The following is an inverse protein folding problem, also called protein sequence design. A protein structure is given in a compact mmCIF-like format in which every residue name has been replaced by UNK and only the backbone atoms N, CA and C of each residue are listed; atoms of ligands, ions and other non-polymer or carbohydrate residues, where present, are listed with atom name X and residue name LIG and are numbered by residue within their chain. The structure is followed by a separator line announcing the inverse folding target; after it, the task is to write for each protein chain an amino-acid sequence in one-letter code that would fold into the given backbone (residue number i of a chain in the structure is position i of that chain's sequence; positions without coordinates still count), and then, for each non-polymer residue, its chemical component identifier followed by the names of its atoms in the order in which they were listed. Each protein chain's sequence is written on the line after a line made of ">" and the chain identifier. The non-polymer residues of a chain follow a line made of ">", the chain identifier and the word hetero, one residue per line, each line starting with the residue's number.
data_IF_293062046309
#
_entry.id   IF_293062046309
#
_cell.length_a   1.000
_cell.length_b   1.000
_cell.length_c   1.000
_cell.angle_alpha   90.00
_cell.angle_beta   90.00
_cell.angle_gamma   90.00
#
_symmetry.space_group_name_H-M   'P 1'
#
loop_
_entity.id
_entity.type
_entity.pdbx_description
1 polymer ?
#
# COMPACT_ATOMS: atom_id res chain seq x y z
N UNK A 1 -33.03 11.56 13.79
CA UNK A 1 -32.64 11.91 14.75
C UNK A 1 -31.25 11.48 14.82
N UNK A 2 -30.34 12.60 14.10
CA UNK A 2 -28.90 12.34 14.01
C UNK A 2 -28.08 12.22 15.31
N UNK A 3 -27.79 11.02 16.31
CA UNK A 3 -27.16 11.42 17.43
C UNK A 3 -25.81 12.04 16.75
N UNK A 4 -25.18 12.89 17.87
CA UNK A 4 -23.75 13.44 17.43
C UNK A 4 -22.78 11.85 17.31
N UNK A 5 -21.77 11.78 16.52
CA UNK A 5 -21.12 10.98 16.33
C UNK A 5 -20.40 10.58 17.87
N UNK A 6 -20.30 9.60 18.37
CA UNK A 6 -19.66 9.38 19.47
C UNK A 6 -18.04 10.25 19.18
N UNK A 7 -18.03 10.84 20.81
CA UNK A 7 -16.34 11.09 21.04
C UNK A 7 -15.31 10.05 20.58
N UNK A 8 -14.15 10.21 19.71
CA UNK A 8 -13.41 9.40 19.53
C UNK A 8 -12.12 9.68 20.50
N UNK A 9 -11.68 8.98 20.91
CA UNK A 9 -10.55 9.17 22.00
C UNK A 9 -9.43 9.49 21.18
N UNK A 10 -8.42 10.37 21.81
CA UNK A 10 -7.29 10.46 21.00
C UNK A 10 -6.29 9.26 20.92
N UNK A 11 -6.29 8.36 22.05
CA UNK A 11 -5.90 7.17 22.05
C UNK A 11 -6.90 5.88 22.23
N UNK A 12 -6.31 5.05 21.49
CA UNK A 12 -6.67 3.74 21.99
C UNK A 12 -6.74 2.89 23.25
N UNK A 13 -5.43 3.02 23.66
CA UNK A 13 -4.82 2.79 24.96
C UNK A 13 -4.81 3.43 25.95
N UNK A 14 -4.83 3.17 27.38
CA UNK A 14 -4.94 3.83 28.37
C UNK A 14 -3.63 3.78 29.27
N UNK A 15 -2.94 3.24 28.56
CA UNK A 15 -1.50 2.93 29.26
C UNK A 15 -0.43 3.89 28.60
N UNK A 16 0.25 4.84 29.62
CA UNK A 16 0.97 5.53 29.57
C UNK A 16 2.08 5.01 28.33
N UNK A 17 2.47 5.85 27.37
CA UNK A 17 3.54 5.51 26.73
C UNK A 17 4.86 5.23 27.22
N UNK A 18 5.17 6.62 28.36
CA UNK A 18 6.65 5.90 28.64
C UNK A 18 6.63 5.16 29.94
N UNK A 19 5.55 4.60 30.85
CA UNK A 19 5.75 3.36 31.25
C UNK A 19 5.64 1.67 30.41
N UNK A 20 6.09 1.94 29.35
CA UNK A 20 6.14 0.63 28.32
C UNK A 20 7.29 0.54 27.87
N UNK A 21 8.09 -0.87 27.67
CA UNK A 21 9.43 -1.14 27.51
C UNK A 21 9.66 -0.31 25.72
N UNK A 22 10.79 0.39 25.71
CA UNK A 22 11.36 1.63 24.91
C UNK A 22 12.07 1.11 23.76
N UNK A 23 11.88 1.14 22.62
CA UNK A 23 12.80 0.95 21.52
C UNK A 23 12.84 2.40 20.68
N UNK A 24 14.33 2.86 19.77
CA UNK A 24 14.64 4.15 19.48
C UNK A 24 15.13 3.54 18.00
N UNK A 25 14.23 4.10 17.55
CA UNK A 25 14.90 3.80 15.18
C UNK A 25 14.65 5.58 14.92
N UNK A 26 16.04 5.45 13.94
CA UNK A 26 15.14 6.98 13.05
C UNK A 26 14.33 6.76 11.91
N UNK A 27 13.97 5.93 11.56
CA UNK A 27 12.47 5.85 10.86
C UNK A 27 12.10 4.73 11.32
N UNK A 28 10.65 4.71 11.25
CA UNK A 28 9.61 3.48 11.40
C UNK A 28 8.60 3.60 10.25
N UNK A 29 8.39 2.33 9.62
CA UNK A 29 7.51 2.14 8.71
C UNK A 29 6.67 1.17 9.14
N UNK A 30 5.37 1.31 8.90
CA UNK A 30 3.97 0.70 9.52
C UNK A 30 3.13 0.38 8.59
N UNK A 31 4.05 -1.07 7.96
CA UNK A 31 3.23 -2.02 6.86
C UNK A 31 4.31 -2.11 5.49
N UNK A 32 4.51 -3.66 5.26
CA UNK A 32 5.43 -4.12 4.29
C UNK A 32 4.43 -4.24 2.89
N UNK A 33 3.87 -3.64 2.12
CA UNK A 33 3.19 -3.74 1.25
C UNK A 33 4.28 -2.93 0.08
N UNK A 34 3.86 -2.79 -1.36
CA UNK A 34 4.88 -1.79 -1.82
C UNK A 34 5.08 -1.00 -1.43
N UNK A 35 4.24 0.01 -0.92
CA UNK A 35 4.67 1.59 -0.86
C UNK A 35 5.41 1.45 0.86
N UNK A 36 5.27 0.11 1.61
CA UNK A 36 6.14 0.25 2.59
C UNK A 36 7.72 -0.11 2.06
N UNK A 37 7.59 -0.89 1.73
CA UNK A 37 9.25 -1.64 1.78
C UNK A 37 9.75 -0.53 0.20
N UNK A 38 9.30 -0.03 -0.65
CA UNK A 38 9.73 0.87 -1.61
C UNK A 38 10.56 1.95 -0.81
N UNK A 39 9.79 2.69 0.07
CA UNK A 39 9.97 3.43 0.98
C UNK A 39 10.94 2.88 2.01
N UNK A 40 10.87 1.87 2.41
CA UNK A 40 12.55 1.44 3.39
C UNK A 40 13.53 1.11 2.47
N UNK A 41 13.52 0.86 1.31
CA UNK A 41 14.56 0.67 0.02
C UNK A 41 15.10 2.46 -0.32
N UNK A 42 13.82 3.35 -0.29
CA UNK A 42 14.32 5.03 -0.74
C UNK A 42 15.62 5.32 1.29
N UNK A 43 14.93 5.01 2.12
CA UNK A 43 15.24 5.89 3.26
C UNK A 43 16.62 4.77 4.11
N UNK A 44 16.62 3.16 3.78
CA UNK A 44 17.63 2.73 4.15
C UNK A 44 19.45 3.16 3.46
N UNK A 45 19.21 4.03 2.54
CA UNK A 45 19.87 5.14 1.29
C UNK A 45 20.75 5.95 2.74
N UNK A 46 20.13 6.48 3.83
CA UNK A 46 20.85 7.22 4.65
C UNK A 46 20.41 6.98 6.05
N UNK A 47 19.52 6.26 6.42
CA UNK A 47 19.12 5.73 7.72
C UNK A 47 18.87 4.17 8.25
N UNK A 48 19.02 4.18 9.27
CA UNK A 48 18.59 2.67 9.75
C UNK A 48 16.79 2.52 9.80
N UNK A 49 16.33 1.60 9.18
CA UNK A 49 14.60 1.70 9.34
C UNK A 49 14.16 0.30 9.65
N UNK A 50 13.32 0.43 10.54
CA UNK A 50 12.52 -0.44 11.17
C UNK A 50 11.18 -0.71 10.40
N UNK A 51 10.89 -1.63 9.86
CA UNK A 51 9.73 -2.14 8.99
C UNK A 51 8.55 -2.79 9.80
N UNK A 52 7.81 -2.58 9.92
CA UNK A 52 6.52 -3.58 11.34
C UNK A 52 5.39 -3.71 10.07
N UNK A 53 5.10 -5.00 10.41
CA UNK A 53 4.06 -5.69 9.39
C UNK A 53 3.12 -6.46 10.40
N UNK A 54 1.34 -6.08 10.31
CA UNK A 54 0.46 -6.96 11.30
C UNK A 54 1.02 -8.54 10.92
N UNK A 55 0.92 -8.73 9.58
CA UNK A 55 1.41 -10.43 9.54
C UNK A 55 2.38 -10.77 8.25
N UNK A 56 2.77 -12.00 7.77
CA UNK A 56 3.35 -12.25 6.98
C UNK A 56 3.34 -11.19 5.82
N UNK A 57 4.38 -10.50 5.76
CA UNK A 57 4.45 -9.87 4.36
C UNK A 57 4.21 -9.92 2.59
N UNK A 58 4.29 -11.33 2.86
CA UNK A 58 3.51 -12.22 1.52
C UNK A 58 1.96 -12.10 1.59
N UNK A 59 1.28 -11.50 2.59
CA UNK A 59 0.14 -11.62 2.93
C UNK A 59 -0.47 -10.29 2.72
N UNK A 60 -0.83 -9.54 1.79
CA UNK A 60 -1.00 -8.31 1.72
C UNK A 60 -1.84 -7.97 0.55
N UNK A 61 -2.79 -6.83 0.81
CA UNK A 61 -3.59 -6.45 -0.51
C UNK A 61 -2.41 -5.85 -1.88
N UNK A 62 -1.14 -6.10 -1.77
CA UNK A 62 -0.11 -5.83 -2.72
C UNK A 62 0.36 -7.36 -3.18
N UNK A 63 0.30 -8.37 -2.24
CA UNK A 63 0.97 -9.49 -2.84
C UNK A 63 -0.66 -10.35 -3.60
N UNK A 64 -2.24 -10.01 -3.47
CA UNK A 64 -2.66 -10.53 -3.95
C UNK A 64 -3.45 -9.56 -5.15
N UNK A 65 -2.57 -8.58 -5.58
CA UNK A 65 -3.00 -7.70 -6.93
C UNK A 65 -2.95 -8.32 -7.80
N UNK A 66 -4.07 -8.90 -9.23
CA UNK A 66 -4.18 -9.87 -9.95
C UNK A 66 -3.83 -9.17 -11.49
N UNK A 67 -4.19 -7.05 -11.79
CA UNK A 67 -4.31 -7.10 -12.85
C UNK A 67 -2.33 -6.92 -12.98
N UNK A 68 -2.65 -5.39 -13.60
CA UNK A 68 -1.16 -5.08 -13.59
C UNK A 68 -0.90 -4.03 -12.98
N UNK A 69 0.54 -3.32 -13.12
CA UNK A 69 0.87 -1.48 -13.56
C UNK A 69 1.06 -0.86 -14.87
N UNK A 70 0.39 -0.12 -14.86
CA UNK A 70 -0.38 0.67 -15.58
C UNK A 70 0.96 1.60 -15.65
N UNK A 71 2.01 1.60 -17.17
CA UNK A 71 3.46 2.12 -17.21
C UNK A 71 3.21 2.92 -19.25
N UNK A 72 2.77 4.25 -18.81
CA UNK A 72 3.45 4.12 -20.31
C UNK A 72 4.86 4.03 -20.86
N UNK A 73 4.90 3.03 -21.46
CA UNK A 73 5.79 1.88 -21.69
C UNK A 73 6.61 2.30 -22.99
N UNK A 74 5.34 1.89 -23.88
CA UNK A 74 5.40 1.73 -25.49
C UNK A 74 6.05 3.08 -26.29
N UNK A 75 6.24 3.24 -27.15
CA UNK A 75 6.71 4.45 -28.27
C UNK A 75 5.84 4.87 -28.56
N UNK A 76 4.54 5.02 -28.77
CA UNK A 76 3.00 5.27 -29.00
C UNK A 76 2.20 5.61 -27.57
N UNK A 77 2.95 5.86 -26.32
CA UNK A 77 1.86 6.05 -25.35
C UNK A 77 3.02 7.17 -24.56
N UNK A 78 2.91 7.75 -24.09
CA UNK A 78 3.19 8.99 -23.16
C UNK A 78 2.35 8.91 -21.44
N UNK A 79 3.34 9.29 -20.50
CA UNK A 79 2.87 10.25 -19.19
C UNK A 79 1.73 11.14 -19.20
N UNK A 80 1.59 12.03 -20.08
CA UNK A 80 1.16 12.81 -20.25
C UNK A 80 -0.55 12.34 -20.53
N UNK A 81 -0.30 11.70 -21.96
CA UNK A 81 -1.83 10.59 -22.08
C UNK A 81 -2.28 9.68 -20.98
N UNK A 82 -0.82 8.82 -20.08
CA UNK A 82 -1.51 8.03 -18.63
C UNK A 82 -1.97 9.22 -18.31
N UNK A 83 -1.61 10.31 -17.49
CA UNK A 83 -2.20 11.44 -16.80
C UNK A 83 -3.48 12.14 -16.89
N UNK A 84 -3.57 11.67 -18.36
CA UNK A 84 -4.72 12.74 -18.88
C UNK A 84 -5.70 11.50 -18.65
N UNK A 85 -6.25 10.33 -18.75
CA UNK A 85 -6.89 8.72 -18.45
C UNK A 85 -6.96 9.02 -17.21
N UNK A 86 -6.17 8.96 -16.06
CA UNK A 86 -6.16 9.24 -14.87
C UNK A 86 -6.84 10.16 -13.97
N UNK A 87 -7.24 11.96 -14.97
CA UNK A 87 -8.12 13.09 -14.73
C UNK A 87 -8.87 12.49 -14.78
N UNK A 88 -9.54 12.16 -16.15
CA UNK A 88 -11.13 11.38 -16.83
C UNK A 88 -11.24 10.94 -15.82
N UNK A 89 -11.12 9.25 -15.38
CA UNK A 89 -11.46 8.60 -14.60
C UNK A 89 -11.76 9.45 -12.99
N UNK A 90 -10.96 10.13 -12.80
CA UNK A 90 -11.01 10.81 -11.40
C UNK A 90 -12.46 11.73 -11.29
N UNK A 91 -12.95 12.00 -11.92
CA UNK A 91 -14.19 12.82 -12.12
C UNK A 91 -13.95 14.25 -11.52
N UNK A 92 -12.57 14.83 -11.97
CA UNK A 92 -12.54 16.41 -11.58
C UNK A 92 -12.11 16.24 -9.62
N UNK A 93 -11.81 15.27 -9.62
CA UNK A 93 -11.29 14.73 -7.73
C UNK A 93 -9.99 14.29 -7.50
N UNK A 94 -8.84 14.39 -8.37
CA UNK A 94 -7.64 13.88 -8.42
C UNK A 94 -6.90 15.38 -7.93
N UNK A 95 -5.91 15.18 -7.33
CA UNK A 95 -4.95 15.90 -7.73
C UNK A 95 -3.92 16.17 -8.60
N UNK A 96 -4.12 17.44 -9.42
CA UNK A 96 -3.33 17.09 -10.91
C UNK A 96 -1.65 16.92 -10.55
N UNK A 97 -1.03 17.27 -9.31
CA UNK A 97 0.57 17.59 -8.97
C UNK A 97 0.21 15.86 -8.89
N UNK A 98 0.03 15.00 -8.38
CA UNK A 98 -0.15 13.83 -7.32
C UNK A 98 0.02 12.73 -8.71
N UNK A 99 -1.10 13.14 -9.77
CA UNK A 99 -1.55 12.31 -11.18
C UNK A 99 0.30 12.95 -11.87
N UNK A 100 0.79 13.76 -12.02
CA UNK A 100 1.33 14.47 -12.70
C UNK A 100 2.76 13.50 -12.37
N UNK A 101 2.66 13.43 -11.20
CA UNK A 101 4.14 12.24 -10.18
C UNK A 101 3.83 10.66 -10.48
N UNK A 102 3.39 10.52 -10.69
CA UNK A 102 2.17 9.02 -10.60
C UNK A 102 2.57 9.01 -12.00
N UNK A 103 2.18 9.12 -13.05
CA UNK A 103 2.30 9.17 -14.50
C UNK A 103 3.82 9.78 -14.96
N UNK A 104 4.68 10.68 -14.43
CA UNK A 104 5.93 10.74 -14.91
C UNK A 104 7.40 9.97 -14.10
N UNK A 105 6.99 9.45 -13.68
CA UNK A 105 7.90 8.19 -12.55
C UNK A 105 7.55 7.36 -12.80
N UNK A 106 6.10 6.75 -13.61
CA UNK A 106 5.60 5.36 -13.34
C UNK A 106 7.07 4.47 -14.32
N UNK A 107 7.59 4.79 -15.63
CA UNK A 107 8.13 4.35 -16.28
C UNK A 107 9.90 4.38 -15.79
N UNK A 108 10.60 5.14 -14.61
CA UNK A 108 11.66 5.31 -14.28
C UNK A 108 11.31 3.77 -12.86
N UNK A 109 10.42 4.13 -12.24
CA UNK A 109 10.18 2.77 -10.95
C UNK A 109 10.25 2.12 -11.55
N UNK A 110 9.41 1.77 -12.84
CA UNK A 110 9.09 0.21 -13.35
C UNK A 110 10.59 -0.45 -14.04
N UNK A 111 11.50 0.50 -14.60
CA UNK A 111 12.65 0.18 -14.91
C UNK A 111 13.23 -0.26 -13.63
N UNK A 112 13.28 0.37 -12.65
CA UNK A 112 14.15 -0.01 -11.33
C UNK A 112 13.56 -1.70 -10.42
N UNK A 113 12.18 -1.90 -10.93
CA UNK A 113 11.95 -2.94 -11.07
C UNK A 113 12.89 -4.28 -11.65
N UNK A 114 12.54 -3.68 -12.85
CA UNK A 114 13.48 -4.70 -13.66
C UNK A 114 14.87 -5.05 -13.50
N UNK A 115 15.27 -3.93 -13.13
CA UNK A 115 17.06 -3.70 -12.59
C UNK A 115 17.11 -4.61 -11.60
N UNK A 116 16.25 -4.68 -10.25
CA UNK A 116 16.08 -5.35 -9.51
C UNK A 116 15.72 -6.95 -9.75
N UNK A 117 15.37 -7.73 -10.43
CA UNK A 117 15.25 -8.65 -11.10
C UNK A 117 13.78 -9.01 -11.36
N UNK A 118 12.63 -7.68 -11.32
CA UNK A 118 11.18 -8.56 -11.50
C UNK A 118 10.62 -8.82 -12.81
N UNK A 119 9.87 -9.65 -12.80
CA UNK A 119 9.82 -10.61 -14.42
C UNK A 119 8.24 -10.23 -15.02
N UNK A 120 8.35 -9.31 -15.87
CA UNK A 120 7.14 -9.49 -15.91
C UNK A 120 7.01 -9.94 -17.36
N UNK A 121 5.96 -10.47 -18.27
CA UNK A 121 5.32 -11.46 -19.25
C UNK A 121 5.92 -10.38 -20.49
N UNK A 122 6.19 -11.35 -21.31
CA UNK A 122 6.88 -10.88 -22.90
C UNK A 122 5.77 -11.57 -24.31
N UNK A 123 5.85 -10.33 -25.11
CA UNK A 123 4.95 -10.88 -26.61
C UNK A 123 6.41 -10.71 -27.07
N UNK A 124 7.28 -11.93 -27.99
CA UNK A 124 8.25 -12.19 -28.30
C UNK A 124 9.27 -11.63 -27.61
N UNK A 125 9.92 -10.62 -28.05
CA UNK A 125 11.06 -9.75 -27.55
C UNK A 125 10.65 -8.83 -26.72
N UNK A 126 9.23 -8.31 -26.72
CA UNK A 126 8.76 -7.12 -25.88
C UNK A 126 8.29 -7.43 -24.67
N UNK A 127 7.83 -6.05 -23.99
CA UNK A 127 6.86 -7.14 -22.76
C UNK A 127 5.52 -7.03 -23.25
N UNK A 128 4.68 -7.87 -22.75
CA UNK A 128 3.43 -7.66 -23.34
C UNK A 128 2.95 -6.70 -22.30
N UNK A 129 1.37 -5.68 -22.99
CA UNK A 129 0.71 -4.83 -22.57
C UNK A 129 -0.90 -5.30 -22.64
N UNK A 130 -1.45 -5.14 -21.59
CA UNK A 130 -2.84 -4.83 -21.54
C UNK A 130 -2.91 -3.95 -21.33
N UNK A 131 -5.01 -3.61 -21.81
CA UNK A 131 -5.26 -2.42 -21.40
C UNK A 131 -6.91 -2.82 -20.40
N UNK A 132 -6.84 -2.23 -19.57
CA UNK A 132 -8.06 -2.16 -18.61
C UNK A 132 -9.11 -1.12 -18.64
N UNK A 133 -9.90 -0.55 -17.79
CA UNK A 133 -11.30 0.00 -18.09
C UNK A 133 -10.55 1.27 -17.97
N UNK A 134 -10.71 2.59 -18.32
CA UNK A 134 -10.39 4.06 -18.16
C UNK A 134 -9.05 4.32 -19.23
N UNK A 135 -8.69 3.49 -19.74
CA UNK A 135 -7.22 3.87 -20.33
C UNK A 135 -7.52 3.83 -21.51
N UNK A 136 -6.60 4.92 -22.67
CA UNK A 136 -6.79 5.47 -23.97
C UNK A 136 -5.58 4.40 -25.00
N UNK A 137 -4.73 3.88 -24.23
CA UNK A 137 -3.64 2.69 -24.60
C UNK A 137 -3.40 1.59 -23.83
N UNK A 138 -3.22 0.71 -24.70
CA UNK A 138 -2.63 -0.28 -23.65
C UNK A 138 -0.89 -0.61 -23.03
N UNK A 139 -1.18 -0.01 -21.46
CA UNK A 139 -0.11 0.37 -20.57
C UNK A 139 0.41 -1.00 -19.63
N UNK A 140 -1.21 -1.80 -19.49
CA UNK A 140 -0.97 -2.73 -18.24
C UNK A 140 0.09 -3.59 -18.51
N UNK A 141 1.02 -3.74 -17.39
CA UNK A 141 2.29 -4.89 -17.35
C UNK A 141 1.73 -6.01 -16.82
N UNK A 142 1.73 -6.91 -17.16
CA UNK A 142 1.28 -8.54 -16.47
C UNK A 142 2.65 -9.15 -15.80
N UNK A 143 2.41 -9.89 -14.94
CA UNK A 143 3.56 -10.98 -14.90
C UNK A 143 3.03 -12.49 -13.99
N UNK A 144 3.35 -13.20 -14.74
CA UNK A 144 2.64 -14.42 -15.26
C UNK A 144 1.64 -14.64 -15.13
N UNK A 145 0.85 -14.14 -16.08
CA UNK A 145 -0.40 -13.96 -16.44
C UNK A 145 -1.50 -13.39 -15.44
N UNK A 146 -1.92 -13.30 -14.17
CA UNK A 146 -2.94 -12.53 -13.57
C UNK A 146 -1.81 -12.36 -12.05
N UNK A 147 -0.31 -12.35 -11.94
CA UNK A 147 0.33 -12.35 -10.68
C UNK A 147 0.67 -11.81 -10.79
N UNK A 148 0.85 -10.53 -10.64
CA UNK A 148 1.93 -8.94 -11.38
C UNK A 148 2.21 -8.86 -9.42
N UNK A 149 1.30 -8.25 -8.79
CA UNK A 149 1.25 -8.60 -7.41
C UNK A 149 2.29 -9.05 -6.25
N UNK A 150 1.88 -10.25 -6.68
CA UNK A 150 3.10 -11.95 -5.81
C UNK A 150 4.63 -11.09 -6.66
N UNK A 151 4.58 -11.19 -7.90
CA UNK A 151 5.82 -11.00 -8.60
C UNK A 151 6.80 -9.59 -7.84
N UNK A 152 6.00 -8.35 -7.98
CA UNK A 152 6.50 -7.21 -7.17
C UNK A 152 6.56 -7.16 -6.09
N UNK A 153 5.98 -8.22 -5.32
CA UNK A 153 6.13 -8.30 -3.99
C UNK A 153 7.59 -9.28 -3.43
N UNK A 154 7.43 -10.18 -4.18
CA UNK A 154 8.94 -10.74 -4.30
C UNK A 154 9.97 -10.23 -4.48
N UNK A 155 9.79 -9.52 -5.49
CA UNK A 155 10.82 -8.74 -5.98
C UNK A 155 11.87 -7.28 -4.60
N UNK A 156 10.61 -6.53 -4.68
CA UNK A 156 10.91 -6.16 -3.18
C UNK A 156 11.24 -6.73 -1.88
N UNK A 157 10.77 -7.95 -2.01
CA UNK A 157 11.05 -8.56 -0.30
C UNK A 157 12.22 -8.81 -0.61
N UNK A 158 12.88 -9.64 -1.45
CA UNK A 158 14.23 -10.10 -2.02
C UNK A 158 15.26 -8.90 -1.99
N UNK A 159 14.95 -7.58 -2.69
CA UNK A 159 16.00 -6.62 -2.53
C UNK A 159 16.10 -6.02 -1.55
N UNK A 160 15.19 -6.03 -0.83
CA UNK A 160 14.85 -5.27 0.92
C UNK A 160 15.69 -6.29 1.74
N UNK A 161 15.92 -7.08 1.72
CA UNK A 161 16.78 -8.71 2.77
C UNK A 161 18.08 -8.27 2.41
N UNK A 162 18.47 -7.99 1.45
CA UNK A 162 19.70 -7.86 0.90
C UNK A 162 20.36 -6.12 1.63
N UNK A 163 19.35 -5.45 2.01
CA UNK A 163 19.89 -4.56 2.42
C UNK A 163 19.97 -4.59 4.21
N UNK A 164 21.29 -4.65 4.57
CA UNK A 164 21.48 -4.57 6.51
C UNK A 164 20.93 -3.28 7.18
N UNK A 165 20.40 -1.75 6.55
CA UNK A 165 19.98 -1.02 6.95
C UNK A 165 18.02 -1.20 7.35
N UNK A 166 18.04 -2.50 6.44
CA UNK A 166 16.52 -2.53 6.65
C UNK A 166 16.50 -3.48 7.58
N UNK A 167 15.54 -3.75 9.18
CA UNK A 167 14.94 -4.39 9.91
C UNK A 167 13.55 -5.10 9.49
N UNK A 168 13.10 -6.05 9.09
CA UNK A 168 11.75 -6.25 8.89
C UNK A 168 11.11 -7.09 10.23
N UNK A 169 10.14 -6.77 10.77
CA UNK A 169 9.71 -7.66 11.84
C UNK A 169 8.13 -7.92 11.62
N UNK A 170 7.89 -9.23 10.93
CA UNK A 170 6.43 -9.52 11.19
C UNK A 170 5.83 -9.57 12.40
N UNK A 171 3.83 -9.98 12.63
CA UNK A 171 3.70 -10.10 13.57
C UNK A 171 2.94 -8.59 14.75
N UNK A 172 3.88 -7.65 14.34
CA UNK A 172 4.00 -6.22 15.09
C UNK A 172 2.87 -5.36 14.48
N UNK A 173 1.81 -4.94 15.31
CA UNK A 173 1.02 -4.09 14.35
C UNK A 173 0.73 -2.56 15.47
N UNK A 174 0.77 -1.40 14.82
CA UNK A 174 0.87 -0.37 15.47
C UNK A 174 -0.42 -0.03 16.02
N UNK A 175 -0.63 0.36 17.50
CA UNK A 175 -2.09 0.95 18.18
C UNK A 175 -2.27 2.16 18.17
N UNK A 176 -1.89 3.10 18.27
CA UNK A 176 -1.85 4.42 18.05
C UNK A 176 -0.59 5.14 18.09
N UNK A 177 -0.68 6.28 17.14
CA UNK A 177 0.99 6.92 17.28
C UNK A 177 1.04 8.12 18.41
N UNK A 178 2.27 8.24 18.66
CA UNK A 178 3.00 9.07 19.74
C UNK A 178 3.12 10.69 19.20
N UNK A 179 2.19 11.87 19.46
CA UNK A 179 2.53 13.35 19.15
C UNK A 179 2.81 13.95 20.26
N UNK A 180 4.20 14.60 19.72
CA UNK A 180 4.61 15.49 20.91
C UNK A 180 4.90 17.20 20.15
N UNK A 181 4.32 18.33 20.07
CA UNK A 181 4.08 19.16 19.52
C UNK A 181 3.66 19.60 18.23
N UNK A 182 2.70 18.75 17.87
CA UNK A 182 2.15 18.34 16.71
C UNK A 182 2.73 17.81 15.92
N UNK A 183 4.15 16.98 16.29
CA UNK A 183 4.74 16.34 15.69
C UNK A 183 4.67 14.62 15.52
N UNK A 184 4.79 13.89 15.01
CA UNK A 184 4.53 12.46 15.18
C UNK A 184 6.26 12.01 15.90
N UNK A 185 6.68 11.45 17.36
CA UNK A 185 7.62 10.94 17.28
C UNK A 185 7.55 9.80 18.03
N UNK A 186 6.40 8.55 17.08
CA UNK A 186 6.46 7.17 17.49
C UNK A 186 5.50 6.89 17.12
N UNK A 187 5.39 5.32 17.63
CA UNK A 187 4.02 5.00 17.95
C UNK A 187 3.77 4.18 18.99
N UNK A 188 2.85 3.46 19.73
CA UNK A 188 2.44 2.52 20.32
C UNK A 188 2.64 1.63 19.81
N UNK A 189 2.97 -0.29 20.15
CA UNK A 189 3.01 -1.30 19.26
C UNK A 189 2.52 -2.35 19.89
N UNK A 190 1.80 -3.54 19.42
CA UNK A 190 2.05 -4.61 20.27
C UNK A 190 2.66 -6.11 19.25
N UNK A 191 3.33 -6.17 20.35
CA UNK A 191 4.27 -7.28 19.83
C UNK A 191 3.87 -8.70 19.93
N UNK A 192 2.61 -9.05 20.05
CA UNK A 192 2.44 -10.38 20.25
C UNK A 192 1.96 -10.93 21.98
N UNK A 193 3.08 -10.12 22.49
CA UNK A 193 3.19 -10.65 24.18
C UNK A 193 2.53 -9.27 24.82
N UNK A 194 2.81 -8.26 24.31
CA UNK A 194 2.23 -6.69 24.75
C UNK A 194 2.45 -5.69 24.30
N UNK A 195 2.54 -4.05 25.09
CA UNK A 195 2.49 -3.46 24.40
C UNK A 195 3.57 -2.87 24.27
N UNK A 196 4.44 -2.26 23.73
CA UNK A 196 5.66 -1.16 23.33
C UNK A 196 6.03 -0.32 22.76
N UNK A 197 6.91 0.73 23.47
CA UNK A 197 6.89 2.08 23.00
C UNK A 197 8.06 2.04 21.84
N UNK A 198 7.61 2.52 20.40
CA UNK A 198 8.86 2.88 19.54
C UNK A 198 8.76 4.38 19.49
N UNK A 199 10.12 4.94 19.55
CA UNK A 199 10.09 6.05 19.13
C UNK A 199 11.26 6.22 18.09
N UNK A 200 10.48 7.29 17.25
CA UNK A 200 11.39 7.38 15.40
C UNK A 200 11.52 8.77 15.10
N UNK A 201 12.49 9.08 14.55
CA UNK A 201 12.38 9.94 14.11
C UNK A 201 11.40 10.70 12.61
N UNK A 202 11.24 9.81 11.90
CA UNK A 202 10.26 9.72 11.20
C UNK A 202 9.40 8.33 11.36
N UNK A 203 8.22 8.73 10.92
CA UNK A 203 7.35 7.42 11.22
C UNK A 203 6.45 7.71 9.64
N UNK A 204 6.47 6.79 8.75
CA UNK A 204 5.61 6.39 7.64
C UNK A 204 4.59 5.23 7.59
N UNK A 205 3.52 5.84 7.50
CA UNK A 205 1.92 4.68 7.35
C UNK A 205 1.99 4.54 6.22
N UNK A 206 1.94 2.92 5.61
CA UNK A 206 1.82 2.10 4.26
C UNK A 206 0.89 0.60 5.11
N UNK A 207 0.12 1.10 5.33
CA UNK A 207 -0.70 0.03 6.22
C UNK A 207 -1.92 -0.44 5.60
N UNK A 208 -1.65 0.16 4.04
CA UNK A 208 -3.07 -0.81 3.41
C UNK A 208 -4.80 0.03 3.28
N UNK A 209 -5.56 -0.73 3.25
CA UNK A 209 -6.89 -0.26 3.09
C UNK A 209 -7.70 -0.85 3.92
N UNK A 210 -9.05 -0.13 4.20
CA UNK A 210 -10.06 -0.66 5.23
C UNK A 210 -10.99 -1.18 4.66
N UNK A 211 -10.76 -2.44 3.29
CA UNK A 211 -11.55 -3.14 3.24
C UNK A 211 -12.69 -3.78 4.11
N UNK A 212 -11.95 -4.51 4.53
CA UNK A 212 -12.81 -5.48 6.14
C UNK A 212 -13.98 -4.59 6.68
N UNK A 213 -13.95 -2.90 6.58
CA UNK A 213 -15.34 -2.63 7.25
C UNK A 213 -16.48 -2.99 6.78
N UNK A 214 -16.18 -3.65 4.79
CA UNK A 214 -17.68 -4.80 4.47
C UNK A 214 -17.33 -5.75 4.43
N UNK A 215 -18.77 -6.63 4.61
CA UNK A 215 -18.88 -7.78 5.30
C UNK A 215 -18.66 -8.67 3.51
N UNK A 216 -18.36 -7.89 2.25
CA UNK A 216 -18.33 -8.57 1.06
C UNK A 216 -16.94 -7.46 0.51
N UNK A 217 -15.42 -8.78 0.75
CA UNK A 217 -14.72 -7.95 0.56
C UNK A 217 -13.45 -8.57 -0.36
N UNK A 218 -12.86 -8.28 -1.78
CA UNK A 218 -11.58 -9.08 -1.88
C UNK A 218 -10.42 -9.20 -1.52
N UNK A 219 -10.93 -7.95 -0.30
CA UNK A 219 -9.30 -7.94 0.41
C UNK A 219 -8.59 -9.07 1.58
N UNK A 220 -7.35 -8.70 1.73
CA UNK A 220 -6.84 -9.74 2.69
C UNK A 220 -8.01 -9.29 4.80
N UNK A 221 -7.70 -10.54 4.71
CA UNK A 221 -8.31 -10.13 6.50
C UNK A 221 -7.33 -8.73 7.61
N UNK A 222 -6.13 -8.65 6.97
CA UNK A 222 -5.46 -7.46 7.55
C UNK A 222 -5.43 -6.02 7.01
N UNK A 223 -6.36 -6.16 5.96
CA UNK A 223 -6.95 -4.39 5.39
C UNK A 223 -8.17 -3.96 6.07
N UNK A 224 -7.84 -3.65 7.52
CA UNK A 224 -8.78 -3.01 8.78
C UNK A 224 -8.75 -1.36 8.70
N UNK A 225 -7.77 -1.12 8.10
CA UNK A 225 -7.82 0.41 8.22
C UNK A 225 -7.44 1.05 9.20
N UNK A 226 -6.04 -0.05 9.83
CA UNK A 226 -5.71 0.63 11.31
C UNK A 226 -4.62 1.70 11.51
N UNK A 227 -4.46 1.86 10.00
CA UNK A 227 -3.25 3.21 9.99
C UNK A 227 -4.03 4.35 9.77
N UNK A 228 -5.34 4.29 9.18
CA UNK A 228 -6.21 5.30 8.76
C UNK A 228 -6.71 6.14 10.13
N UNK A 229 -7.39 5.19 11.26
CA UNK A 229 -7.37 5.42 12.30
C UNK A 229 -6.42 5.51 13.33
N UNK A 230 -5.56 5.23 13.54
CA UNK A 230 -3.85 5.68 14.12
C UNK A 230 -3.71 7.20 13.50
N UNK A 231 -4.04 7.29 12.95
CA UNK A 231 -3.21 8.91 12.32
C UNK A 231 -4.84 9.83 12.73
N UNK A 232 -5.80 9.85 12.42
CA UNK A 232 -7.05 9.80 12.83
C UNK A 232 -7.28 10.24 14.24
N UNK A 233 -6.58 9.63 15.09
CA UNK A 233 -6.60 9.87 16.66
C UNK A 233 -5.65 10.53 16.93
N UNK A 234 -4.76 10.36 16.27
CA UNK A 234 -3.17 11.46 16.20
C UNK A 234 -3.82 12.48 16.06
N UNK A 235 -4.75 13.16 15.54
CA UNK A 235 -5.23 14.33 14.93
C UNK A 235 -4.66 14.94 13.92
N UNK A 236 -4.50 13.92 12.98
CA UNK A 236 -4.58 14.02 11.02
C UNK A 236 -5.34 14.18 10.73
N UNK A 237 -5.53 15.00 9.39
CA UNK A 237 -6.69 15.30 8.84
C UNK A 237 -6.56 14.30 7.84
N UNK A 238 -7.99 13.51 7.57
CA UNK A 238 -8.28 12.23 6.75
C UNK A 238 -9.46 13.02 5.72
N UNK A 239 -8.94 12.25 4.45
CA UNK A 239 -10.02 12.97 3.46
C UNK A 239 -10.56 11.61 2.92
N UNK A 240 -11.89 12.24 1.58
CA UNK A 240 -12.49 11.43 0.80
C UNK A 240 -12.47 9.78 1.28
N UNK A 241 -12.92 9.81 2.85
CA UNK A 241 -13.29 8.34 3.29
C UNK A 241 -14.33 7.29 2.76
N UNK A 242 -15.65 8.48 1.74
CA UNK A 242 -16.75 8.31 1.19
C UNK A 242 -16.23 7.35 -0.06
N UNK A 243 -15.17 7.01 -0.48
CA UNK A 243 -14.35 6.69 -1.65
C UNK A 243 -14.44 5.68 -2.09
N UNK A 244 -15.17 4.51 -1.44
CA UNK A 244 -14.77 3.28 -1.08
C UNK A 244 -15.12 2.73 -2.97
N UNK A 245 -14.15 1.70 -3.41
CA UNK A 245 -14.27 1.24 -4.29
C UNK A 245 -14.89 -0.22 -4.42
N UNK A 246 -15.81 -0.27 -5.01
CA UNK A 246 -16.42 -1.45 -5.34
C UNK A 246 -16.27 -2.77 -6.55
N UNK A 247 -15.56 -3.50 -6.70
CA UNK A 247 -14.85 -4.01 -7.96
C UNK A 247 -15.99 -4.91 -8.86
N UNK A 248 -16.29 -4.96 -9.59
CA UNK A 248 -17.44 -5.15 -10.31
C UNK A 248 -17.56 -6.98 -10.42
N UNK A 249 -16.64 -7.69 -10.61
CA UNK A 249 -16.17 -9.13 -10.20
C UNK A 249 -15.69 -9.87 -9.33
N UNK A 250 -16.52 -9.73 -8.47
CA UNK A 250 -16.21 -10.83 -7.20
C UNK A 250 -16.70 -12.06 -7.51
N UNK A 251 -15.97 -13.20 -7.35
CA UNK A 251 -16.78 -14.29 -7.60
C UNK A 251 -17.19 -14.80 -5.95
N UNK A 252 -18.73 -14.85 -6.27
CA UNK A 252 -19.61 -15.56 -5.25
C UNK A 252 -19.93 -16.90 -5.26
N UNK A 253 -19.14 -17.50 -4.04
CA UNK A 253 -19.25 -18.90 -3.49
C UNK A 253 -19.90 -18.74 -2.39
N UNK A 254 -21.07 -19.48 -1.77
CA UNK A 254 -21.40 -20.00 -0.42
C UNK A 254 -20.55 -20.69 0.23
N UNK A 255 -20.04 -19.61 1.67
CA UNK A 255 -18.96 -20.32 2.08
C UNK A 255 -17.96 -20.24 1.73
N UNK A 256 -17.32 -19.89 0.48
CA UNK A 256 -15.87 -19.96 0.30
C UNK A 256 -15.60 -18.02 0.14
N UNK A 257 -14.29 -17.47 0.80
CA UNK A 257 -13.74 -16.59 0.46
C UNK A 257 -13.65 -15.55 -1.08
N UNK A 258 -14.00 -14.51 -0.65
CA UNK A 258 -14.54 -13.68 -1.83
C UNK A 258 -13.24 -13.45 -2.76
N UNK A 259 -12.91 -14.29 -3.78
CA UNK A 259 -11.76 -14.37 -4.68
C UNK A 259 -12.59 -12.88 -5.76
N UNK A 260 -10.64 -11.93 -5.96
CA UNK A 260 -11.29 -11.04 -7.02
C UNK A 260 -10.92 -11.84 -8.77
N UNK A 261 -12.11 -11.51 -9.51
CA UNK A 261 -12.11 -12.41 -10.76
C UNK A 261 -11.38 -10.80 -11.79
N UNK A 262 -9.93 -10.99 -11.75
CA UNK A 262 -9.23 -9.49 -12.81
C UNK A 262 -9.95 -9.01 -13.68
N UNK A 263 -9.98 -7.65 -13.65
CA UNK A 263 -10.53 -6.38 -14.82
C UNK A 263 -10.15 -7.39 -16.20
N UNK A 264 -8.97 -7.67 -16.30
CA UNK A 264 -8.39 -7.74 -17.02
C UNK A 264 -8.92 -9.24 -18.30
N UNK A 265 -9.67 -9.84 -17.50
CA UNK A 265 -10.85 -10.99 -18.26
C UNK A 265 -11.84 -10.13 -19.17
N UNK A 266 -11.99 -8.58 -18.67
CA UNK A 266 -13.20 -7.94 -19.59
C UNK A 266 -12.19 -7.26 -20.69
N UNK A 267 -11.25 -7.11 -20.52
CA UNK A 267 -10.68 -6.55 -21.81
C UNK A 267 -10.13 -7.51 -22.86
N UNK A 268 -10.03 -8.96 -22.44
CA UNK A 268 -9.85 -10.10 -23.39
C UNK A 268 -10.55 -10.28 -24.00
N UNK A 269 -11.96 -10.37 -23.81
CA UNK A 269 -13.20 -10.26 -24.57
C UNK A 269 -14.19 -11.40 -23.66
#
# INVERSE_FOLDING_TARGET
>A
MHLPPPAVPSRWTDVPPASLPVERVPVLILGAGVAGLRAALEACRMQRVLVLTKGPPSDSNTAHAQGGIAVAWSDDDTPLSHGADTIEVGQGLCDPRAVSILAGEAAGRFRELLDWGARFDKDGLHLALGREGGHSAARILHARGDATGAEVMRTLLERASHEPSIELRAGLYAVDLLVDGGRCVGAVVHDGVGLRTILAGAVVLATGGAGHLFRETTNPPGATGDGVACAYRAGAVVRDLEFMQFHPTTLYVAGASRSLISEATRGEG
#
